data_IF_197791360713
#
_entry.id   IF_197791360713
#
_cell.length_a   1.000
_cell.length_b   1.000
_cell.length_c   1.000
_cell.angle_alpha   90.00
_cell.angle_beta   90.00
_cell.angle_gamma   90.00
#
_symmetry.space_group_name_H-M   'P 1'
#
loop_
_entity.id
_entity.type
_entity.pdbx_description
1 polymer ?
#
# COMPACT_ATOMS: atom_id res chain seq x y z
N UNK A 1 57.67 -23.00 27.83
CA UNK A 1 56.72 -23.32 28.15
C UNK A 1 56.29 -22.84 26.78
N UNK A 2 55.51 -23.93 25.49
CA UNK A 2 55.21 -23.95 24.93
C UNK A 2 53.66 -23.36 24.55
N UNK A 3 53.12 -22.17 23.83
CA UNK A 3 51.86 -21.84 23.30
C UNK A 3 51.12 -22.87 22.60
N UNK A 4 50.13 -23.70 23.04
CA UNK A 4 49.29 -24.57 22.29
C UNK A 4 48.13 -23.97 21.28
N UNK A 5 49.34 -23.51 20.33
CA UNK A 5 48.18 -23.30 18.90
C UNK A 5 47.08 -23.78 18.63
N UNK A 6 45.63 -23.94 18.59
CA UNK A 6 44.93 -24.64 18.55
C UNK A 6 44.25 -24.68 16.76
N UNK A 7 45.40 -25.18 16.14
CA UNK A 7 45.26 -25.33 14.47
C UNK A 7 43.69 -26.31 14.29
N UNK A 8 42.62 -25.72 13.69
CA UNK A 8 41.35 -26.26 13.54
C UNK A 8 41.72 -26.92 11.99
N UNK A 9 41.47 -28.22 12.13
CA UNK A 9 41.84 -29.33 11.03
C UNK A 9 40.51 -28.90 9.82
N UNK A 10 41.35 -28.73 8.31
CA UNK A 10 40.23 -28.00 7.36
C UNK A 10 39.19 -29.12 7.05
N UNK A 11 38.93 -30.19 7.47
CA UNK A 11 37.76 -30.83 7.77
C UNK A 11 36.83 -30.55 9.12
N UNK A 12 37.29 -29.73 10.34
CA UNK A 12 36.73 -29.10 10.72
C UNK A 12 36.43 -27.97 10.93
N UNK A 13 37.11 -27.35 9.74
CA UNK A 13 36.38 -25.62 8.91
C UNK A 13 35.30 -26.10 8.11
N UNK A 14 35.36 -27.09 7.37
CA UNK A 14 34.32 -27.38 6.51
C UNK A 14 32.88 -27.97 6.93
N UNK A 15 33.04 -28.81 8.31
CA UNK A 15 31.97 -28.95 8.99
C UNK A 15 31.32 -27.55 9.21
N UNK A 16 32.40 -26.55 9.88
CA UNK A 16 32.16 -25.30 11.10
C UNK A 16 31.01 -24.43 9.38
N UNK A 17 31.77 -24.15 8.49
CA UNK A 17 30.87 -23.90 7.15
C UNK A 17 29.66 -23.88 6.98
N UNK A 18 29.61 -25.38 6.78
CA UNK A 18 28.46 -26.00 6.54
C UNK A 18 26.92 -26.12 7.84
N UNK A 19 27.52 -26.12 8.82
CA UNK A 19 26.77 -25.60 9.74
C UNK A 19 26.14 -24.37 9.85
N UNK A 20 27.16 -23.33 9.86
CA UNK A 20 26.94 -21.95 9.43
C UNK A 20 26.03 -21.90 8.46
N UNK A 21 26.01 -22.76 6.90
CA UNK A 21 25.16 -22.50 5.71
C UNK A 21 24.04 -23.32 5.94
N UNK A 22 23.80 -23.87 7.16
CA UNK A 22 22.03 -24.52 7.22
C UNK A 22 21.61 -24.04 8.15
N UNK A 23 22.25 -22.90 9.64
CA UNK A 23 21.61 -22.10 10.22
C UNK A 23 21.48 -20.55 9.50
N UNK A 24 22.19 -20.07 8.31
CA UNK A 24 21.27 -19.42 7.40
C UNK A 24 20.23 -19.52 6.89
N UNK A 25 20.57 -21.13 6.18
CA UNK A 25 19.00 -21.03 5.35
C UNK A 25 18.02 -21.36 5.99
N UNK A 26 17.87 -22.08 7.33
CA UNK A 26 17.36 -22.01 8.84
C UNK A 26 16.31 -19.94 8.66
N UNK A 27 17.36 -19.42 8.93
CA UNK A 27 17.26 -18.11 9.26
C UNK A 27 16.42 -17.08 8.19
N UNK A 28 16.81 -17.59 6.84
CA UNK A 28 16.08 -17.28 5.76
C UNK A 28 14.39 -17.66 5.63
N UNK A 29 14.52 -18.98 5.75
CA UNK A 29 13.36 -19.53 5.65
C UNK A 29 12.48 -19.02 7.10
N UNK A 30 12.94 -18.98 8.11
CA UNK A 30 12.50 -18.40 9.48
C UNK A 30 11.64 -16.70 8.60
N UNK A 31 12.69 -15.84 7.96
CA UNK A 31 12.36 -14.69 7.76
C UNK A 31 11.21 -14.66 6.63
N UNK A 32 10.90 -15.70 5.67
CA UNK A 32 10.59 -15.80 4.88
C UNK A 32 9.04 -16.33 5.08
N UNK A 33 9.22 -17.06 6.39
CA UNK A 33 7.97 -17.65 6.81
C UNK A 33 7.14 -16.76 7.86
N UNK A 34 7.75 -15.60 8.37
CA UNK A 34 7.57 -14.47 9.68
C UNK A 34 6.94 -13.14 8.92
N UNK A 35 7.26 -12.84 7.42
CA UNK A 35 7.10 -11.70 6.10
C UNK A 35 5.58 -12.32 5.81
N UNK A 36 5.52 -13.62 5.60
CA UNK A 36 4.29 -14.25 5.01
C UNK A 36 3.40 -14.10 6.19
N UNK A 37 3.35 -14.21 7.32
CA UNK A 37 2.84 -13.99 8.74
C UNK A 37 2.22 -12.90 8.82
N UNK A 38 3.34 -12.03 8.83
CA UNK A 38 3.01 -10.56 8.51
C UNK A 38 2.35 -10.25 8.11
N UNK A 39 2.44 -10.32 6.66
CA UNK A 39 1.13 -10.07 5.19
C UNK A 39 -0.09 -10.23 5.73
N UNK A 40 0.42 -11.69 5.95
CA UNK A 40 -1.33 -12.51 6.45
C UNK A 40 -2.21 -11.45 7.67
N UNK A 41 -1.27 -11.74 8.78
CA UNK A 41 -2.01 -10.24 9.83
C UNK A 41 -2.27 -8.81 9.32
N UNK A 42 -1.25 -8.16 8.78
CA UNK A 42 -1.29 -6.70 8.07
C UNK A 42 -2.76 -6.84 7.32
N UNK A 43 -2.84 -8.14 6.46
CA UNK A 43 -4.08 -7.55 5.37
C UNK A 43 -5.02 -7.79 6.27
N UNK A 44 -5.23 -9.22 7.72
CA UNK A 44 -6.71 -9.41 8.22
C UNK A 44 -6.80 -8.26 8.85
N UNK A 45 -6.04 -7.63 9.17
CA UNK A 45 -6.30 -6.43 10.50
C UNK A 45 -6.77 -4.80 9.56
N UNK A 46 -6.46 -5.05 8.66
CA UNK A 46 -7.19 -4.13 7.57
C UNK A 46 -8.28 -4.37 6.53
N UNK A 47 -8.68 -5.69 7.13
CA UNK A 47 -9.85 -6.04 6.55
C UNK A 47 -11.55 -5.84 7.45
N UNK A 48 -10.86 -5.12 8.51
CA UNK A 48 -12.20 -4.62 9.13
C UNK A 48 -12.13 -3.01 9.95
N UNK A 49 -11.17 -2.29 9.42
CA UNK A 49 -10.80 -1.16 9.72
C UNK A 49 -10.98 -0.25 8.69
N UNK A 50 -12.21 0.70 8.31
CA UNK A 50 -12.40 1.79 7.64
C UNK A 50 -11.19 2.20 7.20
N UNK A 51 -10.74 2.87 5.77
CA UNK A 51 -9.37 3.68 5.77
C UNK A 51 -9.83 4.87 4.95
N UNK A 52 -9.28 5.95 5.58
CA UNK A 52 -9.65 7.59 5.06
C UNK A 52 -7.89 7.74 4.26
N UNK A 53 -7.76 7.60 2.95
CA UNK A 53 -6.77 7.56 1.65
C UNK A 53 -6.56 8.65 1.14
N UNK A 54 -5.06 9.64 1.78
CA UNK A 54 -5.11 10.82 1.06
C UNK A 54 -3.99 10.76 -0.37
N UNK A 55 -4.49 10.90 -1.25
CA UNK A 55 -3.47 11.12 -2.28
C UNK A 55 -3.01 12.34 -2.43
N UNK A 56 -2.06 12.43 -1.46
CA UNK A 56 -1.61 13.53 -1.69
C UNK A 56 -0.42 14.14 -3.08
N UNK A 57 -0.02 15.68 -2.76
CA UNK A 57 1.02 15.83 -4.01
C UNK A 57 0.08 15.58 -5.37
N UNK A 58 -0.88 16.07 -5.34
CA UNK A 58 -1.72 16.06 -6.68
C UNK A 58 -1.21 17.76 -7.63
N UNK A 59 -0.21 18.44 -7.20
CA UNK A 59 0.46 19.69 -7.62
C UNK A 59 1.57 18.78 -8.39
N UNK A 60 2.11 17.73 -7.87
CA UNK A 60 3.37 17.60 -8.36
C UNK A 60 2.88 16.39 -9.76
N UNK A 61 1.82 15.25 -9.07
CA UNK A 61 1.51 14.73 -10.05
C UNK A 61 0.60 15.71 -11.33
N UNK A 62 0.27 16.71 -11.40
CA UNK A 62 -0.51 17.56 -12.69
C UNK A 62 0.71 17.65 -13.24
N UNK A 63 1.42 18.28 -12.53
CA UNK A 63 2.99 19.50 -13.44
C UNK A 63 3.73 17.98 -13.99
N UNK A 64 3.60 16.52 -13.36
CA UNK A 64 4.69 15.95 -14.44
C UNK A 64 3.65 14.79 -15.15
N UNK A 65 2.78 14.46 -15.21
CA UNK A 65 1.58 14.01 -16.31
C UNK A 65 1.88 15.18 -17.39
N UNK A 66 1.13 16.52 -17.15
CA UNK A 66 1.26 17.59 -18.45
C UNK A 66 3.06 17.62 -18.82
N UNK A 67 4.21 17.49 -17.89
CA UNK A 67 5.22 17.55 -18.39
C UNK A 67 5.55 16.92 -19.74
N UNK A 68 5.07 15.69 -19.16
CA UNK A 68 5.24 14.13 -20.09
C UNK A 68 6.40 13.37 -20.47
N UNK A 69 6.96 14.13 -19.96
CA UNK A 69 8.33 13.29 -19.20
C UNK A 69 8.82 11.93 -19.38
N UNK A 70 7.90 10.98 -18.25
CA UNK A 70 7.95 10.49 -17.81
C UNK A 70 6.76 9.49 -17.63
N UNK A 71 6.21 8.44 -18.85
CA UNK A 71 4.92 8.51 -18.88
C UNK A 71 4.40 7.13 -17.49
N UNK A 72 3.12 6.86 -17.25
CA UNK A 72 2.47 6.73 -16.51
C UNK A 72 2.69 4.71 -16.43
N UNK A 73 2.10 4.54 -18.54
CA UNK A 73 2.19 3.50 -18.96
C UNK A 73 3.32 2.74 -18.78
N UNK A 74 5.08 3.43 -18.89
CA UNK A 74 5.67 2.34 -18.87
C UNK A 74 5.75 2.05 -17.56
N UNK A 75 5.29 2.45 -16.69
CA UNK A 75 5.12 1.66 -15.26
C UNK A 75 4.50 1.13 -14.74
N UNK A 76 2.92 1.57 -15.46
CA UNK A 76 1.60 0.78 -14.85
C UNK A 76 0.79 -0.05 -16.53
N UNK A 77 1.88 -1.17 -17.31
CA UNK A 77 0.88 -1.00 -18.44
C UNK A 77 -0.69 -1.07 -18.79
N UNK A 78 -1.73 -1.27 -17.80
CA UNK A 78 -2.84 -0.92 -17.41
C UNK A 78 -3.37 0.35 -18.01
N UNK A 79 -2.57 1.46 -16.94
CA UNK A 79 -3.11 2.30 -17.53
C UNK A 79 -3.14 2.73 -19.13
N UNK A 80 -2.34 2.39 -20.04
CA UNK A 80 -2.84 2.68 -21.59
C UNK A 80 -4.30 2.61 -21.76
N UNK A 81 -4.97 1.31 -21.35
CA UNK A 81 -6.46 0.88 -21.76
C UNK A 81 -7.21 1.59 -20.43
N UNK A 82 -7.13 2.39 -19.49
CA UNK A 82 -7.59 2.98 -18.44
C UNK A 82 -8.89 3.92 -18.87
N UNK A 83 -9.57 4.04 -18.43
CA UNK A 83 -10.78 4.90 -19.20
C UNK A 83 -11.57 5.90 -17.73
N UNK A 84 -12.14 7.14 -17.40
CA UNK A 84 -12.16 7.97 -16.04
C UNK A 84 -13.52 7.17 -16.12
N UNK A 85 -13.90 6.48 -14.61
CA UNK A 85 -15.08 6.23 -14.54
C UNK A 85 -16.50 7.39 -15.02
N UNK A 86 -17.38 7.35 -15.03
CA UNK A 86 -18.61 8.04 -15.23
C UNK A 86 -19.30 8.79 -14.07
N UNK A 87 -18.88 8.44 -12.81
CA UNK A 87 -18.85 8.77 -11.54
C UNK A 87 -17.66 10.00 -10.64
N UNK A 88 -17.66 9.42 -12.02
CA UNK A 88 -16.07 10.83 -11.89
C UNK A 88 -16.31 12.08 -11.93
N UNK A 89 -16.20 12.64 -10.50
CA UNK A 89 -16.47 14.42 -10.35
C UNK A 89 -15.11 14.76 -10.79
N UNK A 90 -14.05 15.47 -12.18
CA UNK A 90 -13.06 16.10 -11.87
C UNK A 90 -13.41 17.63 -11.30
N UNK A 91 -12.01 17.79 -10.90
CA UNK A 91 -11.98 19.38 -10.05
C UNK A 91 -12.26 20.50 -12.13
N UNK A 92 -12.75 21.73 -11.56
CA UNK A 92 -13.39 22.41 -12.45
C UNK A 92 -11.81 23.56 -12.97
N UNK A 93 -11.82 22.99 -14.36
CA UNK A 93 -10.77 23.93 -15.06
C UNK A 93 -9.49 22.38 -15.00
N UNK A 94 -9.59 21.48 -14.44
CA UNK A 94 -8.44 20.16 -14.82
C UNK A 94 -8.58 19.96 -15.96
N UNK A 95 -6.96 19.48 -16.90
CA UNK A 95 -6.88 18.55 -17.65
C UNK A 95 -6.92 17.28 -17.53
N UNK A 96 -8.00 17.13 -18.73
CA UNK A 96 -8.58 15.35 -18.64
C UNK A 96 -7.48 14.42 -18.60
N UNK A 97 -5.67 14.49 -18.71
CA UNK A 97 -5.16 13.91 -18.54
C UNK A 97 -4.44 13.41 -17.05
N UNK A 98 -4.41 14.70 -16.60
CA UNK A 98 -4.11 14.46 -14.82
C UNK A 98 -5.71 14.61 -14.32
N UNK A 99 -6.99 14.57 -14.96
CA UNK A 99 -7.92 13.35 -14.37
C UNK A 99 -7.93 12.30 -14.17
N UNK A 100 -7.43 11.84 -15.87
CA UNK A 100 -6.89 10.29 -16.08
C UNK A 100 -6.24 9.67 -14.98
N UNK A 101 -4.95 10.25 -14.54
CA UNK A 101 -3.83 9.46 -14.07
C UNK A 101 -4.28 9.44 -12.15
N UNK A 102 -4.97 10.54 -11.93
CA UNK A 102 -5.16 10.59 -10.74
C UNK A 102 -6.19 9.81 -10.20
N UNK A 103 -7.42 9.18 -10.86
CA UNK A 103 -8.43 8.33 -10.91
C UNK A 103 -7.81 7.28 -10.96
N UNK A 104 -7.22 6.84 -11.78
CA UNK A 104 -5.72 5.71 -12.21
C UNK A 104 -5.46 5.09 -11.09
N UNK A 105 -5.07 5.86 -10.38
CA UNK A 105 -4.07 5.54 -9.35
C UNK A 105 -4.98 5.26 -8.26
N UNK A 106 -6.08 6.12 -7.81
CA UNK A 106 -7.04 5.94 -7.19
C UNK A 106 -7.48 4.92 -7.29
N UNK A 107 -7.99 4.24 -8.48
CA UNK A 107 -8.50 2.96 -8.25
C UNK A 107 -7.65 2.03 -8.31
N UNK A 108 -6.41 2.03 -8.58
CA UNK A 108 -5.16 0.58 -8.03
C UNK A 108 -5.74 0.82 -6.36
N UNK A 109 -5.67 1.88 -5.46
CA UNK A 109 -6.06 1.49 -4.29
C UNK A 109 -7.53 1.18 -3.87
N UNK A 110 -8.52 1.75 -4.20
CA UNK A 110 -9.20 0.99 -4.34
C UNK A 110 -9.60 -0.38 -4.75
N UNK A 111 -9.08 -1.28 -6.06
CA UNK A 111 -8.97 -2.53 -6.06
C UNK A 111 -8.81 -3.54 -5.04
N UNK A 112 -7.38 -3.05 -4.38
CA UNK A 112 -6.95 -3.23 -3.27
C UNK A 112 -7.37 -3.41 -2.04
N UNK A 113 -8.26 -2.63 -1.43
CA UNK A 113 -8.92 -2.08 -0.73
C UNK A 113 -10.23 -3.11 -0.72
N UNK A 114 -10.77 -2.76 -1.41
CA UNK A 114 -12.29 -4.31 -2.06
C UNK A 114 -12.12 -5.16 -2.44
N UNK A 115 -10.53 -5.86 -2.50
CA UNK A 115 -10.38 -7.16 -3.03
C UNK A 115 -10.74 -8.53 -2.02
N UNK A 116 -11.61 -7.85 -1.04
CA UNK A 116 -11.57 -8.70 0.22
C UNK A 116 -13.39 -9.14 0.37
N UNK A 117 -14.10 -8.31 -0.21
CA UNK A 117 -15.16 -8.73 -0.45
C UNK A 117 -16.17 -8.28 0.21
N UNK A 118 -16.09 -8.23 1.63
CA UNK A 118 -16.92 -8.80 2.72
C UNK A 118 -17.85 -7.60 3.52
N UNK A 119 -17.78 -6.10 2.63
CA UNK A 119 -18.50 -5.56 2.89
C UNK A 119 -18.49 -4.41 4.32
N UNK A 120 -17.75 -5.04 4.85
CA UNK A 120 -16.60 -4.72 6.57
C UNK A 120 -16.20 -3.41 6.52
N UNK A 121 -15.30 -2.90 5.43
CA UNK A 121 -14.45 -1.54 5.60
C UNK A 121 -14.77 -0.97 4.49
N UNK A 122 -14.73 0.55 4.25
CA UNK A 122 -14.83 1.43 3.39
C UNK A 122 -13.53 2.35 3.40
N UNK A 123 -13.19 2.40 2.09
CA UNK A 123 -12.18 3.35 1.56
C UNK A 123 -12.08 4.57 1.53
N UNK A 124 -12.06 5.91 2.17
CA UNK A 124 -12.12 6.85 1.34
C UNK A 124 -11.35 8.02 0.93
N UNK A 125 -11.26 7.80 -0.07
CA UNK A 125 -9.84 8.35 -1.09
C UNK A 125 -10.23 9.82 -0.86
N UNK A 126 -8.77 10.75 -0.40
CA UNK A 126 -9.23 12.25 -0.84
C UNK A 126 -7.84 12.51 -1.66
N UNK A 127 -8.34 13.36 -2.66
CA UNK A 127 -7.07 14.05 -3.17
C UNK A 127 -6.79 15.49 -2.59
N UNK A 128 -5.23 15.65 -2.75
CA UNK A 128 -4.79 16.36 -1.15
C UNK A 128 -3.50 17.13 -1.60
N UNK A 129 -3.39 18.44 -1.20
CA UNK A 129 -2.08 19.00 -1.70
C UNK A 129 -1.45 19.46 -0.22
N UNK A 130 -0.19 19.77 -0.25
CA UNK A 130 -0.20 20.24 1.15
C UNK A 130 -0.77 21.59 1.95
N UNK A 131 -0.97 22.06 0.64
CA UNK A 131 -1.73 23.79 0.95
C UNK A 131 -3.44 23.52 1.11
N UNK A 132 -3.67 22.38 0.99
CA UNK A 132 -5.06 22.66 0.71
C UNK A 132 -6.13 22.36 2.61
N UNK A 133 -6.24 23.27 2.53
CA UNK A 133 -6.80 23.86 3.84
C UNK A 133 -8.21 23.31 4.40
N UNK A 134 -8.53 22.41 3.55
CA UNK A 134 -10.22 21.61 4.09
C UNK A 134 -9.76 20.61 3.95
N UNK A 135 -8.75 19.98 3.68
CA UNK A 135 -8.43 18.81 4.30
C UNK A 135 -8.99 18.21 5.38
N UNK A 136 -8.36 18.83 6.41
CA UNK A 136 -8.95 18.42 8.02
C UNK A 136 -10.61 18.49 8.08
N UNK A 137 -11.14 19.58 7.32
CA UNK A 137 -12.18 19.08 7.66
C UNK A 137 -12.98 17.84 6.95
N UNK A 138 -12.85 17.73 5.45
CA UNK A 138 -12.63 16.32 5.03
C UNK A 138 -12.84 14.93 5.59
N UNK A 139 -11.62 15.07 6.50
CA UNK A 139 -11.17 13.85 7.10
C UNK A 139 -12.53 13.84 8.48
N UNK A 140 -12.55 14.92 8.88
CA UNK A 140 -13.90 14.87 10.14
C UNK A 140 -14.99 14.53 9.60
N UNK A 141 -15.65 14.70 8.89
CA UNK A 141 -16.58 14.87 7.80
C UNK A 141 -16.43 12.54 7.79
N UNK A 142 -15.44 12.30 7.33
CA UNK A 142 -15.39 11.25 6.93
C UNK A 142 -15.32 9.96 7.88
N UNK A 143 -14.33 10.50 9.00
CA UNK A 143 -14.65 10.06 10.55
C UNK A 143 -16.46 9.73 10.74
N UNK A 144 -17.00 10.56 10.65
CA UNK A 144 -18.36 11.21 11.46
C UNK A 144 -19.02 9.88 10.29
N UNK A 145 -18.97 9.84 8.98
CA UNK A 145 -19.67 8.61 8.44
C UNK A 145 -18.77 7.04 8.87
N UNK A 146 -17.79 6.95 8.98
CA UNK A 146 -17.47 5.90 9.44
C UNK A 146 -18.04 5.52 11.00
N UNK A 147 -18.14 6.17 11.94
CA UNK A 147 -18.39 5.93 13.33
C UNK A 147 -20.27 5.53 13.18
N UNK A 148 -21.01 6.28 12.13
CA UNK A 148 -21.97 6.66 11.68
C UNK A 148 -22.52 4.57 11.09
N UNK A 149 -21.88 4.55 9.61
CA UNK A 149 -21.84 3.20 9.85
C UNK A 149 -21.56 2.32 10.88
N UNK A 150 -20.76 1.98 11.39
CA UNK A 150 -20.31 1.29 12.48
C UNK A 150 -21.39 1.10 13.33
N UNK A 151 -21.78 2.03 13.74
CA UNK A 151 -23.19 1.96 14.75
C UNK A 151 -24.02 1.40 14.44
N UNK A 152 -25.03 1.70 12.87
CA UNK A 152 -26.08 1.04 12.13
C UNK A 152 -25.78 -0.30 12.02
N UNK A 153 -24.76 -0.66 11.15
CA UNK A 153 -23.81 -2.02 11.13
C UNK A 153 -24.22 -2.76 12.60
N UNK A 154 -23.84 -2.54 13.48
CA UNK A 154 -24.21 -2.66 14.95
C UNK A 154 -25.51 -3.20 15.47
N UNK A 155 -26.31 -2.63 14.87
CA UNK A 155 -27.59 -2.75 15.12
C UNK A 155 -28.25 -3.75 13.83
N UNK A 156 -27.55 -4.20 13.10
CA UNK A 156 -28.39 -4.57 11.88
C UNK A 156 -29.38 -3.53 10.82
N UNK A 157 -29.20 -2.33 11.07
CA UNK A 157 -30.04 -1.47 10.17
C UNK A 157 -29.31 -1.39 8.92
N UNK A 158 -28.54 -2.10 8.26
CA UNK A 158 -28.07 -1.94 7.06
C UNK A 158 -27.35 -3.27 6.36
#
# INVERSE_FOLDING_TARGET
MGCLGNSKTAEDQGVDEKERREANKKIEKQLQKERLAYKATHRLWLRTISIILFLNKQDMLAEKVLAGKSKIEDYFPEYANYTVPEDATPDAGEDPKVTRAKFFIRDLFLRISTATGDGKHYCYPHFTCAVDTENIRRVFNDCRDIIQRMHLKQYELL
#
